data_IF_156261092283
#
_entry.id   IF_156261092283
#
_cell.length_a   1.000
_cell.length_b   1.000
_cell.length_c   1.000
_cell.angle_alpha   90.00
_cell.angle_beta   90.00
_cell.angle_gamma   90.00
#
_symmetry.space_group_name_H-M   'P 1'
#
loop_
_entity.id
_entity.type
_entity.pdbx_description
1 polymer ?
#
# COMPACT_ATOMS: atom_id res chain seq x y z
N UNK A 1 -0.58 13.64 -15.91
CA UNK A 1 -2.37 13.67 -15.63
C UNK A 1 -3.07 12.63 -15.74
N UNK A 2 -3.44 12.14 -16.50
CA UNK A 2 -4.61 11.52 -16.53
C UNK A 2 -4.05 9.86 -15.12
N UNK A 3 -3.03 9.24 -15.13
CA UNK A 3 -2.85 8.38 -14.03
C UNK A 3 -2.83 8.72 -12.53
N UNK A 4 -2.14 10.08 -12.66
CA UNK A 4 -2.32 11.02 -11.41
C UNK A 4 -3.54 10.76 -10.59
N UNK A 5 -4.39 11.82 -12.04
CA UNK A 5 -6.15 11.47 -11.45
C UNK A 5 -6.60 10.57 -11.13
N UNK A 6 -6.90 9.55 -12.09
CA UNK A 6 -7.61 8.21 -11.59
C UNK A 6 -7.12 7.58 -10.83
N UNK A 7 -5.35 7.54 -10.33
CA UNK A 7 -4.43 6.92 -8.99
C UNK A 7 -5.13 7.87 -8.11
N UNK A 8 -5.77 8.92 -8.12
CA UNK A 8 -5.94 9.98 -6.17
C UNK A 8 -7.50 9.71 -6.22
N UNK A 9 -8.22 9.69 -7.18
CA UNK A 9 -9.86 9.93 -6.69
C UNK A 9 -10.23 8.16 -7.06
N UNK A 10 -9.59 7.31 -7.34
CA UNK A 10 -9.84 5.84 -7.06
C UNK A 10 -9.63 5.60 -6.04
N UNK A 11 -8.28 5.72 -5.65
CA UNK A 11 -8.00 5.42 -4.57
C UNK A 11 -9.09 5.95 -2.97
N UNK A 12 -8.75 7.23 -3.26
CA UNK A 12 -10.10 8.34 -2.63
C UNK A 12 -11.49 7.85 -1.74
N UNK A 13 -11.67 7.18 -2.97
CA UNK A 13 -13.03 6.16 -2.98
C UNK A 13 -13.11 5.14 -2.48
N UNK A 14 -12.11 4.30 -2.66
CA UNK A 14 -11.75 3.10 -1.66
C UNK A 14 -11.41 3.41 -0.83
N UNK A 15 -11.14 4.04 0.31
CA UNK A 15 -10.86 4.72 1.27
C UNK A 15 -12.09 5.12 2.39
N UNK A 16 -12.82 6.27 1.45
CA UNK A 16 -14.29 7.02 1.36
C UNK A 16 -15.03 5.71 1.55
N UNK A 17 -14.73 4.71 1.02
CA UNK A 17 -16.01 3.94 0.87
C UNK A 17 -16.33 2.78 2.24
N UNK A 18 -14.72 2.32 2.22
CA UNK A 18 -14.99 1.76 3.40
C UNK A 18 -15.09 2.36 4.36
N UNK A 19 -14.74 3.51 4.66
CA UNK A 19 -15.12 4.18 6.37
C UNK A 19 -16.37 4.65 6.60
N UNK A 20 -17.18 4.44 5.15
CA UNK A 20 -18.38 5.71 5.27
C UNK A 20 -19.47 4.67 5.15
N UNK A 21 -19.71 3.05 4.93
CA UNK A 21 -20.42 2.08 5.04
C UNK A 21 -20.09 0.81 5.66
N UNK A 22 -20.80 1.27 6.59
CA UNK A 22 -20.58 0.03 7.71
C UNK A 22 -20.81 -1.70 7.24
N UNK A 23 -21.16 -1.45 6.14
CA UNK A 23 -21.25 -2.85 5.22
C UNK A 23 -20.26 -3.10 4.94
N UNK A 24 -19.26 -2.56 4.64
CA UNK A 24 -18.07 -3.14 3.91
C UNK A 24 -17.01 -2.31 4.85
N UNK A 25 -17.10 -2.88 6.30
CA UNK A 25 -16.28 -3.33 7.13
C UNK A 25 -15.90 -4.22 7.73
N UNK A 26 -15.33 -5.51 6.84
CA UNK A 26 -14.50 -6.42 6.98
C UNK A 26 -13.27 -6.12 6.86
N UNK A 27 -12.33 -7.69 7.02
CA UNK A 27 -10.95 -7.03 7.10
C UNK A 27 -10.28 -7.58 5.86
N UNK A 28 -10.84 -8.03 4.79
CA UNK A 28 -10.47 -7.85 3.46
C UNK A 28 -10.90 -6.33 3.14
N UNK A 29 -12.11 -5.58 3.24
CA UNK A 29 -11.71 -3.97 2.89
C UNK A 29 -10.39 -3.25 3.74
N UNK A 30 -10.72 -3.42 5.17
CA UNK A 30 -9.79 -2.80 5.97
C UNK A 30 -8.26 -3.24 4.75
N UNK A 31 -7.57 -4.15 4.71
CA UNK A 31 -6.93 -4.71 3.77
C UNK A 31 -6.72 -3.43 2.27
N UNK A 32 -8.11 -3.73 1.69
CA UNK A 32 -8.30 -2.80 0.63
C UNK A 32 -7.92 -1.70 1.12
N UNK A 33 -8.04 -0.76 1.88
CA UNK A 33 -8.42 0.23 2.65
C UNK A 33 -6.61 0.53 2.73
N UNK A 34 -5.93 -0.02 3.21
CA UNK A 34 -4.66 0.11 3.66
C UNK A 34 -3.40 -0.37 2.22
N UNK A 35 -4.34 -1.20 1.16
CA UNK A 35 -3.46 -0.90 -0.75
C UNK A 35 -3.65 0.44 -1.35
N UNK A 36 -5.04 1.07 -0.66
CA UNK A 36 -5.44 2.31 -1.53
C UNK A 36 -4.71 3.40 -0.29
N UNK A 37 -4.39 3.24 0.52
CA UNK A 37 -3.53 4.19 1.54
C UNK A 37 -2.25 4.16 0.83
N UNK A 38 -1.20 3.23 0.63
CA UNK A 38 0.25 3.00 0.25
C UNK A 38 0.25 3.36 -1.44
N UNK A 39 -1.02 2.98 -1.98
CA UNK A 39 -0.98 3.73 -3.51
C UNK A 39 -1.26 5.60 -3.68
N UNK A 40 -2.23 5.93 -2.83
CA UNK A 40 -2.19 7.37 -2.29
C UNK A 40 -0.72 7.84 -1.84
N UNK A 41 -0.03 7.12 -1.46
CA UNK A 41 1.53 7.62 -1.02
C UNK A 41 2.38 8.15 -2.19
N UNK A 42 2.05 6.75 -2.75
CA UNK A 42 3.23 6.99 -4.18
C UNK A 42 2.38 7.72 -5.19
N UNK A 43 0.89 7.68 -5.60
CA UNK A 43 -0.02 9.17 -6.54
C UNK A 43 1.06 10.21 -6.17
N UNK A 44 0.92 10.42 -4.97
CA UNK A 44 1.05 12.08 -4.42
C UNK A 44 2.70 12.12 -4.04
N UNK A 45 3.60 11.12 -4.03
CA UNK A 45 4.83 11.74 -3.80
C UNK A 45 5.56 11.22 -5.32
N UNK A 46 5.23 10.34 -5.75
CA UNK A 46 6.21 9.81 -6.62
C UNK A 46 5.86 9.93 -8.15
N UNK A 47 4.43 9.99 -8.57
CA UNK A 47 3.87 10.59 -9.94
C UNK A 47 4.83 12.29 -10.18
N UNK A 48 4.74 13.44 -9.28
CA UNK A 48 5.19 14.58 -9.21
C UNK A 48 6.64 14.21 -9.59
N UNK A 49 7.41 13.75 -8.95
CA UNK A 49 8.59 13.38 -9.33
C UNK A 49 9.32 13.03 -10.44
N UNK A 50 8.71 12.09 -10.62
CA UNK A 50 9.10 11.36 -11.75
C UNK A 50 8.76 12.28 -13.11
N UNK A 51 7.60 12.91 -13.18
CA UNK A 51 7.14 13.73 -13.93
C UNK A 51 7.95 14.64 -13.72
N UNK A 52 8.67 15.15 -13.14
CA UNK A 52 9.70 16.52 -13.42
C UNK A 52 11.06 15.74 -13.92
N UNK A 53 11.21 15.13 -13.37
CA UNK A 53 12.58 13.75 -13.43
C UNK A 53 12.46 13.75 -15.29
N UNK A 54 11.08 13.42 -15.83
CA UNK A 54 11.05 13.34 -17.46
C UNK A 54 11.11 14.45 -18.07
N UNK A 55 10.94 15.91 -17.65
CA UNK A 55 11.48 16.97 -18.09
C UNK A 55 12.92 17.39 -18.08
N UNK A 56 14.09 16.93 -17.24
CA UNK A 56 14.93 17.39 -17.22
C UNK A 56 15.95 15.95 -17.51
N UNK A 57 17.44 16.94 -17.88
CA UNK A 57 18.19 15.54 -18.53
C UNK A 57 19.23 14.88 -18.10
N UNK A 58 19.06 15.07 -16.93
CA UNK A 58 19.42 14.03 -16.11
C UNK A 58 18.63 14.70 -14.37
N UNK A 59 19.67 13.68 -13.30
CA UNK A 59 18.65 13.84 -12.13
C UNK A 59 19.74 14.80 -11.11
N UNK A 60 18.26 16.28 -11.22
CA UNK A 60 18.60 17.52 -10.42
C UNK A 60 18.02 17.81 -9.12
N UNK A 61 17.06 16.97 -8.90
CA UNK A 61 16.31 16.90 -7.68
C UNK A 61 16.94 16.63 -6.32
N UNK A 62 18.40 16.39 -6.35
CA UNK A 62 18.89 16.06 -5.25
C UNK A 62 19.04 14.82 -4.65
N UNK A 63 19.78 14.25 -3.72
CA UNK A 63 20.31 13.23 -3.49
C UNK A 63 19.00 12.54 -2.27
N UNK A 64 17.94 13.58 -1.71
CA UNK A 64 17.18 13.21 -0.79
C UNK A 64 16.17 12.69 -1.66
N UNK A 65 15.67 13.47 -2.69
CA UNK A 65 14.77 12.46 -3.39
C UNK A 65 14.73 11.41 -4.65
N UNK A 66 15.80 11.27 -5.21
CA UNK A 66 16.24 9.61 -5.46
C UNK A 66 16.21 8.93 -4.49
N UNK A 67 16.77 9.04 -3.09
CA UNK A 67 16.86 7.76 -2.34
C UNK A 67 15.27 7.87 -2.13
N UNK A 68 14.26 9.33 -1.36
CA UNK A 68 13.17 9.14 -1.36
C UNK A 68 12.16 8.08 -1.94
N UNK A 69 12.19 8.53 -3.63
CA UNK A 69 11.13 8.34 -4.15
C UNK A 69 11.10 6.88 -4.36
N UNK A 70 12.92 5.96 -4.57
CA UNK A 70 13.18 4.70 -4.65
C UNK A 70 12.89 3.94 -3.77
N UNK A 71 12.95 4.30 -2.27
CA UNK A 71 12.60 3.52 -1.28
C UNK A 71 10.81 3.70 -1.49
N UNK A 72 9.99 4.58 -1.16
CA UNK A 72 8.59 4.32 -1.88
C UNK A 72 8.33 3.54 -2.78
N UNK A 73 8.73 3.48 -3.77
CA UNK A 73 8.67 2.38 -5.07
C UNK A 73 8.42 0.87 -4.56
N UNK A 74 9.81 0.61 -3.78
CA UNK A 74 10.04 -0.97 -3.17
C UNK A 74 8.71 -1.11 -2.02
N UNK A 75 8.82 -0.10 -1.02
CA UNK A 75 7.74 0.04 0.05
C UNK A 75 6.27 -0.56 -0.43
N UNK A 76 6.01 0.42 -1.57
CA UNK A 76 4.37 0.02 -1.70
C UNK A 76 4.53 -1.22 -2.50
N UNK A 77 5.62 -1.74 -3.49
CA UNK A 77 5.62 -3.04 -3.84
C UNK A 77 5.80 -4.04 -2.56
N UNK A 78 6.51 -3.77 -1.95
CA UNK A 78 6.67 -5.09 -1.30
C UNK A 78 4.76 -5.07 0.08
N UNK A 79 4.50 -3.79 0.23
CA UNK A 79 3.38 -3.61 0.82
C UNK A 79 1.98 -3.87 0.51
N UNK A 80 2.02 -4.05 -1.60
CA UNK A 80 0.62 -4.53 -1.87
C UNK A 80 1.15 -6.33 -2.00
N UNK A 81 2.20 -6.49 -2.08
CA UNK A 81 2.26 -7.94 -2.09
C UNK A 81 2.02 -8.84 -1.01
N UNK A 82 2.49 -8.22 -0.09
CA UNK A 82 2.05 -8.83 1.59
C UNK A 82 0.59 -8.27 1.86
N UNK A 83 -0.20 -7.73 1.58
CA UNK A 83 -0.93 -6.98 1.72
C UNK A 83 -2.35 -8.06 0.44
N UNK A 84 -1.45 -8.30 -0.35
CA UNK A 84 -2.20 -9.19 -1.07
C UNK A 84 -2.51 -10.57 -0.90
N UNK A 85 -1.33 -10.78 -0.17
CA UNK A 85 -0.78 -12.39 0.09
C UNK A 85 -1.76 -12.64 1.66
N UNK A 86 -1.96 -11.48 2.25
CA UNK A 86 -2.77 -11.69 3.45
C UNK A 86 -4.28 -11.89 3.25
N UNK A 87 -4.83 -11.17 2.02
CA UNK A 87 -6.10 -11.27 1.61
C UNK A 87 -6.15 -13.21 1.01
N UNK A 88 -5.24 -13.30 0.43
CA UNK A 88 -5.38 -15.03 0.00
C UNK A 88 -5.43 -15.86 0.67
N UNK A 89 -4.62 -15.57 1.92
CA UNK A 89 -4.59 -16.72 3.03
C UNK A 89 -5.76 -16.25 4.30
N UNK A 90 -6.43 -14.95 4.02
CA UNK A 90 -8.05 -14.71 4.47
C UNK A 90 -9.33 -15.40 3.86
N UNK A 91 -8.86 -15.36 2.20
CA UNK A 91 -9.71 -16.35 1.75
C UNK A 91 -9.99 -17.97 1.67
N UNK A 92 -8.55 -18.16 1.87
CA UNK A 92 -8.23 -19.72 1.71
C UNK A 92 -8.26 -20.22 3.19
N UNK A 93 -8.33 -19.27 4.18
CA UNK A 93 -8.90 -20.39 5.54
C UNK A 93 -10.98 -20.18 5.72
N UNK A 94 -10.94 -18.84 5.23
CA UNK A 94 -12.36 -18.75 5.04
C UNK A 94 -13.77 -19.62 4.12
N UNK A 95 -12.83 -20.35 3.29
CA UNK A 95 -13.55 -21.65 2.46
C UNK A 95 -12.98 -22.78 3.23
N UNK A 96 -12.17 -23.45 3.57
CA UNK A 96 -11.50 -24.67 4.03
C UNK A 96 -11.95 -25.02 5.71
N UNK A 97 -11.43 -23.85 5.75
CA UNK A 97 -11.64 -23.51 7.97
C UNK A 97 -12.29 -22.49 8.09
N UNK A 98 -13.50 -22.52 8.47
CA UNK A 98 -14.41 -21.42 8.25
C UNK A 98 -14.50 -21.08 10.13
N UNK A 99 -14.44 -21.78 11.02
CA UNK A 99 -14.25 -21.86 12.21
C UNK A 99 -13.30 -20.88 12.91
N UNK A 100 -11.81 -21.68 12.35
CA UNK A 100 -10.25 -21.10 12.29
C UNK A 100 -10.62 -19.93 11.86
N UNK A 101 -11.13 -19.18 10.45
CA UNK A 101 -11.07 -18.24 10.14
C UNK A 101 -12.13 -17.22 10.46
N UNK A 102 -13.12 -17.60 11.13
CA UNK A 102 -13.89 -16.53 12.54
C UNK A 102 -12.98 -15.59 13.47
N UNK A 103 -12.14 -16.50 13.96
CA UNK A 103 -11.19 -16.40 15.20
C UNK A 103 -9.81 -15.77 14.57
N UNK A 104 -9.41 -16.42 13.62
CA UNK A 104 -8.18 -15.54 13.15
C UNK A 104 -8.36 -14.29 12.51
N UNK A 105 -9.45 -13.41 11.50
CA UNK A 105 -9.54 -12.43 10.82
C UNK A 105 -10.19 -11.91 11.31
N UNK A 106 -10.01 -11.43 12.71
CA UNK A 106 -11.25 -10.33 13.67
C UNK A 106 -10.39 -8.88 13.14
N UNK A 107 -11.71 -8.04 13.36
CA UNK A 107 -10.77 -6.71 12.94
C UNK A 107 -9.77 -6.56 13.62
N UNK A 108 -9.68 -6.23 15.19
CA UNK A 108 -8.43 -5.88 15.58
C UNK A 108 -7.33 -6.59 15.01
N UNK A 109 -7.57 -8.02 14.64
CA UNK A 109 -5.98 -8.52 14.26
C UNK A 109 -5.68 -8.14 12.74
N UNK A 110 -6.61 -7.75 12.10
CA UNK A 110 -6.26 -6.97 10.86
C UNK A 110 -5.25 -5.90 10.93
N UNK A 111 -6.06 -5.46 11.83
CA UNK A 111 -5.11 -3.80 12.48
C UNK A 111 -3.39 -4.05 12.36
N UNK A 112 -2.98 -5.14 13.04
CA UNK A 112 -2.08 -5.35 13.86
C UNK A 112 -1.70 -6.49 12.37
N UNK A 113 -1.95 -6.83 11.49
CA UNK A 113 -1.32 -7.62 10.31
C UNK A 113 -0.89 -6.36 9.54
N UNK A 114 -1.94 -5.19 9.35
CA UNK A 114 -1.63 -4.19 8.59
C UNK A 114 0.00 -2.88 9.30
N UNK A 115 -0.12 -3.36 10.47
CA UNK A 115 1.36 -2.41 10.91
C UNK A 115 2.06 -3.47 10.93
N UNK A 116 2.10 -4.84 10.68
CA UNK A 116 3.33 -6.17 10.07
C UNK A 116 3.98 -5.34 9.01
N UNK A 117 3.09 -5.48 7.83
CA UNK A 117 2.86 -5.08 6.39
C UNK A 117 3.87 -3.98 6.73
N UNK A 118 3.39 -3.07 7.23
CA UNK A 118 4.37 -1.52 7.19
C UNK A 118 5.92 -1.75 7.82
N UNK A 119 5.94 -2.24 8.75
CA UNK A 119 6.91 -2.57 9.34
C UNK A 119 7.99 -3.19 8.57
N UNK A 120 7.48 -4.63 7.96
CA UNK A 120 8.10 -5.68 7.00
C UNK A 120 8.44 -5.07 5.44
N UNK A 121 7.35 -4.21 5.38
CA UNK A 121 7.89 -3.47 3.98
C UNK A 121 8.87 -2.03 4.03
N UNK A 122 9.28 -1.61 5.15
CA UNK A 122 9.97 -0.41 5.73
C UNK A 122 11.55 -1.69 5.85
N UNK A 123 11.18 -2.46 6.52
CA UNK A 123 13.07 -3.51 6.74
C UNK A 123 13.09 -4.13 5.06
N UNK A 124 12.34 -4.31 4.89
CA UNK A 124 12.54 -4.78 3.30
C UNK A 124 13.21 -3.98 2.15
N UNK A 125 12.79 -2.90 2.07
CA UNK A 125 12.99 -1.18 1.06
C UNK A 125 14.35 -0.56 1.51
N UNK A 126 14.46 -0.69 3.16
CA UNK A 126 15.47 -0.01 3.68
C UNK A 126 17.24 -0.34 3.11
N UNK A 127 17.20 -1.23 2.61
CA UNK A 127 18.48 -1.63 1.30
C UNK A 127 18.48 -0.89 0.17
N UNK A 128 17.52 -0.05 -0.60
CA UNK A 128 17.55 0.57 -1.61
C UNK A 128 18.26 2.03 -0.95
N UNK A 129 18.01 2.55 0.47
CA UNK A 129 19.05 4.18 0.57
C UNK A 129 20.18 4.00 0.83
N UNK A 130 20.85 2.60 0.63
CA UNK A 130 22.14 2.05 0.83
C UNK A 130 23.14 2.27 -0.50
N UNK A 131 22.06 1.77 -1.40
CA UNK A 131 22.36 1.14 -2.96
C UNK A 131 22.41 2.40 -3.95
N UNK A 132 21.07 3.66 -3.84
CA UNK A 132 21.04 4.57 -3.77
C UNK A 132 21.75 5.84 -3.72
#
# INVERSE_FOLDING_TARGET
AVCFLLGTVGNVLVIFSVARFRRLRSTTNYLLGNLATADLLIVALCVPVKAAEFFLPSWQLGGFLCKATALLQFLSVICSVLTLTCISIERYYGILHPMKARTMFMYGKARRAVVLIWVLSFLLASPSLAVQ
#
